data_IF_348705308173
#
_entry.id   IF_348705308173
#
_cell.length_a   1.000
_cell.length_b   1.000
_cell.length_c   1.000
_cell.angle_alpha   90.00
_cell.angle_beta   90.00
_cell.angle_gamma   90.00
#
_symmetry.space_group_name_H-M   'P 1'
#
loop_
_entity.id
_entity.type
_entity.pdbx_description
1 polymer ?
#
# COMPACT_ATOMS: atom_id res chain seq x y z
N UNK A 1 -1.84 13.18 15.38
CA UNK A 1 0.05 13.22 15.10
C UNK A 1 1.23 12.09 15.61
N UNK A 2 0.44 12.24 17.34
CA UNK A 2 1.67 11.54 17.81
C UNK A 2 1.35 10.00 17.88
N UNK A 3 0.37 9.75 17.18
CA UNK A 3 -0.13 8.51 16.60
C UNK A 3 0.79 7.73 15.56
N UNK A 4 1.09 8.94 14.40
CA UNK A 4 1.19 8.86 13.08
C UNK A 4 2.91 8.78 13.37
N UNK A 5 3.56 9.95 13.91
CA UNK A 5 5.23 10.25 13.81
C UNK A 5 5.74 9.92 15.54
N UNK A 6 7.00 9.04 15.42
CA UNK A 6 7.35 9.17 16.20
C UNK A 6 8.37 10.40 16.46
N UNK A 7 8.99 10.76 18.18
CA UNK A 7 9.44 11.64 18.55
C UNK A 7 10.72 12.32 17.37
N UNK A 8 11.33 11.27 17.14
CA UNK A 8 12.51 11.23 16.35
C UNK A 8 12.33 11.82 14.57
N UNK A 9 11.05 11.83 14.42
CA UNK A 9 10.12 12.23 13.05
C UNK A 9 9.58 13.84 13.28
N UNK A 10 10.29 14.43 14.00
CA UNK A 10 9.84 15.85 14.50
C UNK A 10 9.65 16.85 12.55
N UNK A 11 10.51 16.71 12.17
CA UNK A 11 10.61 17.32 10.77
C UNK A 11 9.92 16.88 10.01
N UNK A 12 9.26 15.99 9.61
CA UNK A 12 8.65 14.99 8.75
C UNK A 12 6.94 15.55 9.30
N UNK A 13 6.83 15.72 10.81
CA UNK A 13 5.61 16.00 11.21
C UNK A 13 5.20 17.57 11.55
N UNK A 14 6.14 18.43 11.29
CA UNK A 14 5.92 19.76 10.99
C UNK A 14 5.75 19.90 9.12
N UNK A 15 6.52 19.30 8.85
CA UNK A 15 5.94 19.39 6.90
C UNK A 15 4.40 18.63 6.40
N UNK A 16 4.21 17.94 7.60
CA UNK A 16 3.09 17.09 7.65
C UNK A 16 1.74 18.69 8.24
N UNK A 17 2.03 19.21 9.08
CA UNK A 17 1.52 20.21 9.68
C UNK A 17 1.61 21.80 8.49
N UNK A 18 1.98 21.93 7.79
CA UNK A 18 2.15 22.63 6.60
C UNK A 18 1.24 22.36 5.53
N UNK A 19 1.58 20.94 5.24
CA UNK A 19 0.38 20.32 4.16
C UNK A 19 -1.08 20.34 4.92
N UNK A 20 -0.66 20.27 5.87
CA UNK A 20 -2.77 20.44 6.60
C UNK A 20 -3.04 21.52 6.67
N UNK A 21 -2.37 22.76 6.61
CA UNK A 21 -2.78 24.00 6.90
C UNK A 21 -3.27 24.91 5.60
N UNK A 22 -2.33 24.06 4.55
CA UNK A 22 -2.59 24.26 2.98
C UNK A 22 -3.48 23.14 2.72
N UNK A 23 -5.11 23.52 2.11
CA UNK A 23 -5.74 22.05 1.59
C UNK A 23 -5.07 21.20 0.24
N UNK A 24 -3.87 20.65 0.90
CA UNK A 24 -3.19 19.60 0.39
C UNK A 24 -4.09 18.12 0.38
N UNK A 25 -4.41 17.69 -0.88
CA UNK A 25 -5.36 16.49 -1.17
C UNK A 25 -4.71 15.36 -0.25
N UNK A 26 -3.47 15.36 -0.89
CA UNK A 26 -2.51 14.03 -0.62
C UNK A 26 -2.50 13.93 0.91
N UNK A 27 -1.94 15.03 1.82
CA UNK A 27 -2.33 15.17 3.23
C UNK A 27 -3.13 14.88 4.18
N UNK A 28 -4.40 15.21 3.74
CA UNK A 28 -5.59 14.48 4.01
C UNK A 28 -6.07 13.41 3.58
N UNK A 29 -5.85 12.76 2.85
CA UNK A 29 -5.82 11.44 1.66
C UNK A 29 -5.17 10.54 3.00
N UNK A 30 -3.63 10.79 3.42
CA UNK A 30 -2.33 10.05 3.94
C UNK A 30 -2.94 10.11 5.29
N UNK A 31 -3.83 11.35 5.96
CA UNK A 31 -4.47 11.02 7.37
C UNK A 31 -5.49 10.51 7.34
N UNK A 32 -6.61 10.36 6.54
CA UNK A 32 -7.90 9.21 7.02
C UNK A 32 -7.37 7.77 6.29
N UNK A 33 -6.46 7.82 5.64
CA UNK A 33 -5.72 6.43 5.48
C UNK A 33 -5.29 5.87 6.61
N UNK A 34 -4.74 6.23 7.99
CA UNK A 34 -4.53 5.79 9.16
C UNK A 34 -5.56 5.59 9.64
N UNK A 35 -6.98 6.18 9.62
CA UNK A 35 -8.27 5.89 10.59
C UNK A 35 -8.97 5.06 9.84
N UNK A 36 -8.42 5.04 8.69
CA UNK A 36 -10.03 3.81 7.83
C UNK A 36 -9.68 2.41 7.59
N UNK A 37 -10.00 1.52 8.47
CA UNK A 37 -10.38 0.19 8.58
C UNK A 37 -10.78 -0.85 7.81
N UNK A 38 -11.64 -0.20 7.20
CA UNK A 38 -12.44 -1.07 6.20
C UNK A 38 -12.52 -0.65 4.45
N UNK A 39 -11.52 0.26 4.13
CA UNK A 39 -11.00 0.45 2.81
C UNK A 39 -11.13 -0.14 1.82
N UNK A 40 -11.65 -0.35 0.85
CA UNK A 40 -12.17 -1.34 -0.47
C UNK A 40 -11.47 -1.21 -1.79
N UNK A 41 -11.51 0.40 -2.09
CA UNK A 41 -11.33 0.73 -3.04
C UNK A 41 -10.73 1.78 -2.81
N UNK A 42 -9.70 2.72 -3.60
CA UNK A 42 -8.73 3.97 -2.84
C UNK A 42 -8.84 4.32 -4.39
N UNK A 43 -9.53 5.41 -4.92
CA UNK A 43 -9.40 6.39 -5.89
C UNK A 43 -8.71 7.50 -5.46
N UNK A 44 -7.80 8.60 -6.72
CA UNK A 44 -7.00 9.54 -6.00
C UNK A 44 -6.27 9.96 -7.17
N UNK A 45 -5.88 11.56 -7.42
CA UNK A 45 -5.01 11.79 -8.30
C UNK A 45 -3.49 11.94 -7.38
N UNK A 46 -2.33 11.62 -8.20
CA UNK A 46 -1.02 11.82 -7.38
C UNK A 46 -0.37 13.17 -8.24
N UNK A 47 0.28 13.97 -7.32
CA UNK A 47 0.57 15.19 -8.02
C UNK A 47 2.23 15.17 -7.16
N UNK A 48 3.03 14.35 -6.88
CA UNK A 48 4.33 14.09 -6.31
C UNK A 48 4.69 14.37 -4.70
N UNK A 49 3.67 14.35 -4.38
CA UNK A 49 3.67 15.04 -2.83
C UNK A 49 4.48 14.21 -1.91
N UNK A 50 4.98 14.07 -0.88
CA UNK A 50 5.83 13.27 0.13
C UNK A 50 4.53 12.84 1.43
N UNK A 51 3.86 13.24 1.78
CA UNK A 51 3.18 12.89 2.64
C UNK A 51 2.16 11.31 2.54
N UNK A 52 1.49 11.48 1.14
CA UNK A 52 0.93 10.05 1.28
C UNK A 52 1.59 8.95 1.48
N UNK A 53 3.04 9.12 0.23
CA UNK A 53 3.94 8.25 0.04
C UNK A 53 5.05 7.72 1.57
N UNK A 54 4.82 8.70 2.32
CA UNK A 54 5.34 8.75 3.74
C UNK A 54 4.40 7.64 4.22
N UNK A 55 3.30 7.80 4.50
CA UNK A 55 1.97 6.54 5.03
C UNK A 55 2.17 5.17 4.42
N UNK A 56 2.25 5.51 2.88
CA UNK A 56 1.70 4.00 2.15
C UNK A 56 3.13 3.32 2.72
N UNK A 57 4.58 3.82 2.77
CA UNK A 57 5.52 2.98 3.12
C UNK A 57 5.88 2.70 4.59
N UNK A 58 5.03 3.64 5.59
CA UNK A 58 4.98 3.23 6.58
C UNK A 58 3.93 1.72 6.80
N UNK A 59 2.92 1.84 5.91
CA UNK A 59 2.43 0.53 5.93
C UNK A 59 2.83 -0.56 5.49
N UNK A 60 3.42 -0.45 4.13
CA UNK A 60 4.02 -1.32 3.75
C UNK A 60 5.38 -2.06 4.79
N UNK A 61 5.94 -0.97 4.83
CA UNK A 61 6.76 -1.57 6.09
C UNK A 61 6.39 -1.98 7.45
N UNK A 62 5.01 -2.69 7.41
CA UNK A 62 4.42 -2.06 9.17
C UNK A 62 5.06 -1.42 9.98
N UNK A 63 5.43 -0.28 9.81
CA UNK A 63 5.66 0.78 11.23
C UNK A 63 4.37 1.06 11.46
N UNK A 64 5.01 2.34 12.62
CA UNK A 64 4.14 2.89 13.35
C UNK A 64 3.17 4.14 12.03
N UNK A 65 1.98 3.92 12.54
CA UNK A 65 0.86 3.01 13.04
C UNK A 65 0.56 1.79 12.85
N UNK A 66 1.01 1.35 11.95
CA UNK A 66 0.54 0.01 11.32
C UNK A 66 1.45 -1.08 11.79
N UNK A 67 2.08 -1.23 12.80
CA UNK A 67 2.67 -1.83 13.25
C UNK A 67 2.07 -3.32 14.14
N UNK A 68 0.51 -3.42 14.30
CA UNK A 68 0.08 -4.34 15.35
C UNK A 68 -0.77 -4.57 14.15
N UNK A 69 -1.39 -4.51 13.34
CA UNK A 69 -2.31 -5.16 12.31
C UNK A 69 -1.84 -4.91 10.97
N UNK A 70 -2.35 -5.65 9.90
CA UNK A 70 -1.99 -5.78 8.57
C UNK A 70 -2.21 -4.48 8.34
N UNK A 71 -1.84 -3.81 7.91
CA UNK A 71 -2.68 -2.77 6.85
C UNK A 71 -3.70 -2.88 5.65
N UNK A 72 -4.77 -1.73 5.71
CA UNK A 72 -5.62 -2.10 4.53
C UNK A 72 -6.13 -3.42 4.38
N UNK A 73 -6.27 -4.52 5.34
CA UNK A 73 -7.08 -5.47 4.98
C UNK A 73 -7.99 -5.65 4.27
N UNK A 74 -8.81 -4.56 3.23
CA UNK A 74 -9.87 -4.92 2.65
C UNK A 74 -9.60 -4.15 1.45
N UNK A 75 -8.58 -3.39 1.27
CA UNK A 75 -8.04 -2.89 0.06
C UNK A 75 -8.33 -3.85 -0.78
N UNK A 76 -8.83 -3.32 -2.33
CA UNK A 76 -8.65 -4.75 -2.66
C UNK A 76 -8.46 -3.85 -4.34
N UNK A 77 -8.34 -2.30 -4.84
CA UNK A 77 -8.33 -2.02 -6.06
C UNK A 77 -8.06 -0.43 -5.79
N UNK A 78 -6.92 -0.21 -6.52
CA UNK A 78 -6.31 0.77 -6.54
C UNK A 78 -6.30 1.89 -7.77
N UNK A 79 -6.64 2.74 -7.84
CA UNK A 79 -6.83 3.62 -8.77
C UNK A 79 -6.63 5.11 -8.96
N UNK A 80 -5.19 4.77 -9.46
CA UNK A 80 -4.35 6.48 -9.60
C UNK A 80 -4.16 6.98 -10.90
N UNK A 81 -4.51 8.58 -10.67
CA UNK A 81 -4.03 9.45 -11.86
C UNK A 81 -2.93 10.18 -11.61
N UNK A 82 -2.27 10.62 -12.66
CA UNK A 82 -1.06 12.04 -12.68
C UNK A 82 -2.28 12.62 -12.08
N UNK A 83 -2.02 14.18 -11.41
CA UNK A 83 -2.23 14.98 -10.93
C UNK A 83 -2.36 16.01 -12.33
N UNK A 84 -0.93 16.17 -12.98
CA UNK A 84 -0.52 16.49 -14.43
C UNK A 84 -0.42 15.58 -15.36
N UNK A 85 -1.10 16.70 -16.38
CA UNK A 85 -1.43 15.91 -17.86
C UNK A 85 -0.13 15.16 -18.75
N UNK A 86 1.10 15.75 -18.08
CA UNK A 86 2.11 15.33 -18.98
C UNK A 86 3.09 14.44 -18.47
N UNK A 87 3.14 13.91 -16.83
CA UNK A 87 3.53 13.02 -16.79
C UNK A 87 2.62 11.52 -16.04
N UNK A 88 3.38 10.75 -15.74
CA UNK A 88 3.10 9.62 -15.50
C UNK A 88 3.27 9.61 -14.19
N UNK A 89 2.52 8.66 -13.41
CA UNK A 89 2.22 8.17 -11.86
C UNK A 89 3.94 7.44 -11.78
N UNK A 90 5.00 7.85 -10.55
CA UNK A 90 5.83 7.68 -10.63
C UNK A 90 5.68 5.71 -10.01
N UNK A 91 6.52 4.79 -10.28
CA UNK A 91 6.28 3.54 -10.78
C UNK A 91 6.99 3.03 -8.88
N UNK A 92 7.79 3.91 -8.09
CA UNK A 92 8.44 3.84 -6.68
C UNK A 92 7.04 4.59 -5.77
N UNK A 93 6.18 4.88 -6.26
CA UNK A 93 4.50 5.38 -5.83
C UNK A 93 3.96 4.48 -5.56
N UNK A 94 4.00 3.35 -6.68
CA UNK A 94 2.75 2.20 -6.47
C UNK A 94 3.71 1.26 -5.71
N UNK A 95 4.76 0.84 -5.47
CA UNK A 95 5.21 0.08 -4.33
C UNK A 95 4.81 -0.52 -3.63
N UNK A 96 4.50 0.63 -2.28
CA UNK A 96 3.85 -0.03 -1.19
C UNK A 96 2.40 -0.84 -1.43
N UNK A 97 1.43 -0.68 -2.48
CA UNK A 97 0.48 -1.62 -2.79
C UNK A 97 0.66 -3.00 -3.14
N UNK A 98 1.94 -3.40 -3.69
CA UNK A 98 1.96 -4.54 -3.79
C UNK A 98 2.43 -5.47 -2.26
N UNK A 99 2.71 -4.84 -1.10
CA UNK A 99 2.96 -5.16 -0.04
C UNK A 99 1.52 -5.34 0.70
N UNK A 100 0.54 -4.99 0.27
CA UNK A 100 -0.71 -4.91 0.94
C UNK A 100 -1.69 -6.14 0.33
N UNK A 101 -2.48 -7.56 1.79
CA UNK A 101 -2.45 -8.60 1.08
C UNK A 101 -3.69 -8.67 0.75
N UNK A 102 -4.64 -8.23 0.45
CA UNK A 102 -5.96 -8.02 -0.58
C UNK A 102 -5.79 -7.51 -1.85
N UNK A 103 -5.13 -6.35 -2.14
CA UNK A 103 -4.67 -5.61 -3.09
C UNK A 103 -4.93 -6.80 -4.33
N UNK A 104 -5.39 -7.06 -5.27
CA UNK A 104 -5.31 -7.36 -6.40
C UNK A 104 -5.47 -6.90 -7.80
N UNK A 105 -5.69 -5.50 -8.09
CA UNK A 105 -5.96 -4.70 -8.71
C UNK A 105 -5.75 -3.04 -8.82
N UNK A 106 -4.31 -2.80 -9.33
CA UNK A 106 -3.26 -1.68 -9.29
C UNK A 106 -3.99 -1.04 -10.78
N UNK A 107 -4.57 0.07 -11.21
CA UNK A 107 -4.79 0.86 -12.24
C UNK A 107 -3.89 2.00 -11.80
N UNK A 108 -3.13 2.69 -13.14
CA UNK A 108 -2.68 3.74 -13.55
C UNK A 108 -3.14 4.57 -14.64
N UNK A 109 -3.70 5.50 -14.84
CA UNK A 109 -3.73 6.21 -15.98
C UNK A 109 -3.74 7.48 -15.78
N UNK A 110 -3.30 8.14 -17.22
CA UNK A 110 -3.15 9.78 -17.59
C UNK A 110 -5.12 10.19 -17.42
N UNK A 111 -4.79 11.42 -16.37
CA UNK A 111 -5.90 12.54 -16.76
C UNK A 111 -5.38 13.25 -18.37
N UNK A 112 -5.65 13.23 -19.10
CA UNK A 112 -6.01 13.20 -20.71
C UNK A 112 -7.22 12.83 -21.78
N UNK A 113 -7.78 13.59 -22.46
CA UNK A 113 -8.66 13.50 -23.53
C UNK A 113 -8.89 12.32 -24.14
N UNK A 114 -7.85 11.05 -24.27
CA UNK A 114 -7.58 10.07 -24.74
C UNK A 114 -7.23 9.36 -23.41
N UNK A 115 -7.93 8.25 -22.47
CA UNK A 115 -7.81 7.35 -21.02
C UNK A 115 -7.08 6.49 -21.73
N UNK A 116 -6.09 6.37 -21.72
CA UNK A 116 -5.06 4.99 -21.52
C UNK A 116 -4.78 4.59 -20.41
N UNK A 117 -5.54 3.54 -19.77
CA UNK A 117 -5.09 2.78 -18.32
C UNK A 117 -4.30 1.85 -18.85
N UNK A 118 -3.31 1.45 -17.48
CA UNK A 118 -2.21 0.82 -17.22
C UNK A 118 -3.07 -0.54 -16.03
N UNK A 119 -3.64 -1.36 -16.53
CA UNK A 119 -3.89 -2.60 -15.97
C UNK A 119 -2.84 -3.52 -15.21
N UNK A 120 -2.43 -3.29 -13.92
CA UNK A 120 -1.36 -4.19 -13.35
C UNK A 120 -2.72 -5.42 -12.52
N UNK A 121 -2.32 -6.30 -13.36
CA UNK A 121 -2.91 -7.67 -12.54
C UNK A 121 -1.78 -7.85 -11.10
N UNK A 122 -1.79 -7.79 -10.16
CA UNK A 122 -1.10 -8.72 -9.19
C UNK A 122 -1.67 -10.03 -8.68
N UNK A 123 -1.28 -11.24 -8.80
CA UNK A 123 -1.83 -12.29 -8.05
C UNK A 123 -1.27 -12.52 -6.47
N UNK A 124 -1.30 -11.77 -6.12
CA UNK A 124 -0.86 -12.12 -4.38
C UNK A 124 -1.26 -13.72 -4.19
N UNK A 125 -0.18 -14.84 -4.01
CA UNK A 125 -0.66 -15.97 -3.66
C UNK A 125 -0.47 -15.81 -2.05
N UNK A 126 -1.85 -16.97 -1.53
CA UNK A 126 -1.95 -17.05 -0.41
C UNK A 126 -0.78 -17.67 0.44
N UNK A 127 -0.08 -17.13 1.29
CA UNK A 127 1.29 -18.20 2.16
C UNK A 127 0.03 -19.49 2.47
N UNK A 128 0.22 -20.28 1.52
CA UNK A 128 -0.68 -21.38 2.57
C UNK A 128 0.07 -21.69 3.41
N UNK A 129 0.10 -22.37 4.78
CA UNK A 129 0.79 -22.74 6.18
C UNK A 129 1.17 -23.92 5.62
N UNK A 130 2.52 -24.34 5.83
CA UNK A 130 2.95 -25.69 5.32
C UNK A 130 2.74 -26.30 6.70
N UNK A 131 1.51 -26.97 6.84
CA UNK A 131 1.72 -27.78 7.92
C UNK A 131 2.38 -29.50 8.10
N UNK A 132 2.67 -29.50 8.37
CA UNK A 132 3.76 -30.33 8.85
C UNK A 132 2.68 -31.83 8.41
N UNK A 133 3.06 -32.73 7.97
CA UNK A 133 2.62 -34.11 7.89
C UNK A 133 3.76 -35.04 8.10
N UNK A 134 4.61 -35.33 9.19
CA UNK A 134 4.75 -36.21 9.69
C UNK A 134 4.35 -37.61 8.94
N UNK A 135 5.06 -38.40 8.36
CA UNK A 135 5.03 -39.57 7.96
C UNK A 135 5.83 -40.57 7.10
N UNK A 136 6.93 -41.22 7.91
CA UNK A 136 7.84 -42.27 7.51
C UNK A 136 7.30 -43.52 8.55
N UNK A 137 6.88 -44.74 7.32
CA UNK A 137 7.49 -45.70 7.82
C UNK A 137 8.02 -46.32 7.21
N UNK A 138 9.27 -46.72 7.56
CA UNK A 138 9.89 -48.31 7.58
C UNK A 138 9.59 -49.28 6.03
N UNK A 139 10.48 -49.04 5.12
CA UNK A 139 10.82 -50.35 4.55
C UNK A 139 12.33 -51.34 4.98
N UNK A 140 11.33 -51.84 5.59
CA UNK A 140 12.60 -53.48 6.06
C UNK A 140 12.48 -54.39 5.04
N UNK A 141 13.75 -54.94 4.34
CA UNK A 141 14.10 -55.69 3.23
C UNK A 141 13.33 -57.09 3.19
N UNK A 142 13.09 -57.10 1.82
CA UNK A 142 13.79 -58.53 2.18
C UNK A 142 13.55 -59.37 0.20
N UNK A 143 14.54 -59.75 -0.21
CA UNK A 143 14.42 -60.83 -1.56
C UNK A 143 14.47 -59.91 -2.66
N UNK A 144 15.16 -60.53 -3.67
CA UNK A 144 15.78 -61.71 -4.04
C UNK A 144 17.33 -61.41 -4.70
#
# INVERSE_FOLDING_TARGET
MDEIFEPEEEDTRTKWREHLLIPCEEAWLGLLLVRTTHLETLEFSHGSTEPMSDILHKAARRQRPFHRTPPFFHLQEVFVSSQTTDTWVDSGFLQPFFYFPAVRKIESYRNGPENWSREIRHCSRPLLGRALQSGMPSAAGDLY
#
